data_IF_448142173557
#
_entry.id   IF_448142173557
#
_cell.length_a   1.000
_cell.length_b   1.000
_cell.length_c   1.000
_cell.angle_alpha   90.00
_cell.angle_beta   90.00
_cell.angle_gamma   90.00
#
_symmetry.space_group_name_H-M   'P 1'
#
loop_
_entity.id
_entity.type
_entity.pdbx_description
1 polymer ?
#
# COMPACT_ATOMS: atom_id res chain seq x y z
N UNK A 1 2.96 -8.26 1.29
CA UNK A 1 4.14 -7.39 1.97
C UNK A 1 5.35 -7.69 1.61
N UNK A 2 6.49 -6.95 2.13
CA UNK A 2 7.82 -7.62 0.96
C UNK A 2 8.19 -8.27 2.84
N UNK A 3 9.18 -8.88 3.28
CA UNK A 3 10.21 -9.58 4.15
C UNK A 3 10.68 -8.70 4.84
N UNK A 4 10.05 -8.38 6.42
CA UNK A 4 10.68 -7.14 6.85
C UNK A 4 9.53 -6.07 7.15
N UNK A 5 8.46 -6.03 6.49
CA UNK A 5 6.95 -5.49 6.59
C UNK A 5 6.72 -5.16 8.38
N UNK A 6 6.92 -3.74 9.25
CA UNK A 6 6.26 -3.75 9.82
C UNK A 6 5.60 -2.41 10.03
N UNK A 7 5.89 -1.87 11.83
CA UNK A 7 5.78 -0.80 11.80
C UNK A 7 6.80 -0.02 11.70
N UNK A 8 8.11 -0.63 11.32
CA UNK A 8 9.26 0.15 11.28
C UNK A 8 10.26 0.43 10.30
N UNK A 9 9.25 -0.44 9.09
CA UNK A 9 9.04 -0.25 7.41
C UNK A 9 8.01 -1.27 6.46
N UNK A 10 7.45 0.28 5.73
CA UNK A 10 6.56 -0.29 5.12
C UNK A 10 6.82 -0.57 3.37
N UNK A 11 6.60 -1.78 3.02
CA UNK A 11 7.23 -2.23 1.43
C UNK A 11 5.93 -3.28 0.80
N UNK A 12 5.53 -2.34 -0.11
CA UNK A 12 4.50 -3.68 -0.33
C UNK A 12 4.19 -3.77 -2.26
N UNK A 13 4.14 -4.96 -2.40
CA UNK A 13 3.66 -4.97 -4.51
C UNK A 13 2.29 -5.09 -4.62
N UNK A 14 2.21 -4.54 -5.59
CA UNK A 14 0.03 -4.64 -5.96
C UNK A 14 0.11 -5.59 -7.04
N UNK A 15 -0.28 -6.32 -7.13
CA UNK A 15 -0.76 -7.95 -7.67
C UNK A 15 -1.98 -7.46 -8.07
N UNK A 16 -2.31 -8.15 -9.24
CA UNK A 16 -3.59 -8.70 -10.28
C UNK A 16 -4.31 -7.37 -10.07
N UNK A 17 -3.76 -5.74 -10.27
CA UNK A 17 -4.57 -4.51 -10.93
C UNK A 17 -4.56 -4.97 -11.99
N UNK A 18 -6.30 -4.28 -12.84
CA UNK A 18 -6.51 -4.58 -14.13
C UNK A 18 -5.33 -3.38 -15.00
N UNK A 19 -5.42 -2.60 -14.36
CA UNK A 19 -4.33 -1.12 -14.76
C UNK A 19 -3.17 -1.02 -13.87
N UNK A 20 -2.23 -0.35 -14.77
CA UNK A 20 -0.94 0.28 -14.06
C UNK A 20 -1.10 1.11 -13.17
N UNK A 21 -0.51 0.61 -11.76
CA UNK A 21 -0.47 1.90 -10.83
C UNK A 21 0.49 2.99 -10.91
N UNK A 22 -0.20 4.21 -10.99
CA UNK A 22 0.23 5.43 -10.61
C UNK A 22 1.28 5.90 -9.34
N UNK A 23 0.03 5.94 -8.52
CA UNK A 23 0.29 6.36 -7.09
C UNK A 23 0.28 4.95 -5.90
N UNK A 24 0.30 5.39 -4.81
CA UNK A 24 0.41 4.63 -3.80
C UNK A 24 0.38 5.08 -2.66
N UNK A 25 -0.40 5.24 -1.71
CA UNK A 25 -0.86 6.11 -0.50
C UNK A 25 -0.96 5.26 0.77
N UNK A 26 -0.60 5.00 1.69
CA UNK A 26 -0.96 4.40 3.25
C UNK A 26 -1.16 5.58 4.48
N UNK A 27 -2.41 4.92 4.72
CA UNK A 27 -2.95 5.79 6.07
C UNK A 27 -2.97 5.05 6.90
N UNK A 28 -2.36 5.30 8.58
CA UNK A 28 -2.39 4.18 9.47
C UNK A 28 -3.15 5.54 10.77
N UNK A 29 -4.39 5.82 10.10
CA UNK A 29 -5.37 6.53 10.96
C UNK A 29 -6.96 6.46 10.01
N UNK A 30 -7.16 5.18 9.74
CA UNK A 30 -8.20 4.87 9.27
C UNK A 30 -8.91 5.49 7.93
N UNK A 31 -7.84 6.00 7.38
CA UNK A 31 -8.16 6.97 6.02
C UNK A 31 -8.14 8.44 6.11
N UNK A 32 -7.99 9.08 7.56
CA UNK A 32 -8.08 10.52 7.93
C UNK A 32 -7.06 11.32 7.15
N UNK A 33 -5.68 10.61 7.11
CA UNK A 33 -4.37 11.04 6.47
C UNK A 33 -3.88 10.37 5.86
N UNK A 34 -2.92 10.49 4.24
CA UNK A 34 -2.42 9.76 3.39
C UNK A 34 -1.13 9.62 3.31
N UNK A 35 -0.39 9.47 3.41
CA UNK A 35 1.45 9.51 3.27
C UNK A 35 1.99 8.67 1.88
N UNK A 36 2.21 9.60 1.08
CA UNK A 36 2.96 8.59 -0.66
C UNK A 36 4.08 8.18 -0.77
N UNK A 37 3.64 6.64 -0.91
CA UNK A 37 4.62 5.61 -1.30
C UNK A 37 6.26 5.99 -2.33
N UNK A 38 7.02 5.60 -2.52
CA UNK A 38 7.52 5.46 -3.54
C UNK A 38 7.82 4.18 -4.49
N UNK A 39 7.95 4.71 -5.44
CA UNK A 39 8.45 3.30 -6.48
C UNK A 39 9.78 3.06 -6.41
N UNK A 40 10.06 2.37 -5.69
CA UNK A 40 12.05 1.52 -5.29
C UNK A 40 11.99 0.85 -6.33
N UNK A 41 11.76 -0.35 -6.32
CA UNK A 41 11.95 -1.43 -7.57
C UNK A 41 10.79 -2.02 -8.44
N UNK A 42 10.78 -2.24 -9.55
CA UNK A 42 9.59 -2.49 -10.23
C UNK A 42 8.45 -3.13 -9.67
N UNK A 43 7.51 -2.30 -9.35
CA UNK A 43 6.44 -3.09 -8.67
C UNK A 43 6.68 -2.96 -6.96
N UNK A 44 7.54 -2.49 -6.53
CA UNK A 44 7.71 -2.76 -5.13
C UNK A 44 7.54 -0.85 -4.78
N UNK A 45 6.55 -0.52 -3.98
CA UNK A 45 6.33 0.73 -3.25
C UNK A 45 6.63 1.03 -1.85
N UNK A 46 7.45 1.70 -1.42
CA UNK A 46 7.89 1.80 0.16
C UNK A 46 7.70 3.58 0.56
N UNK A 47 6.82 3.29 1.79
CA UNK A 47 7.00 4.53 2.40
C UNK A 47 8.27 5.08 2.79
N UNK A 48 8.18 6.62 2.78
CA UNK A 48 9.39 7.55 3.25
C UNK A 48 9.51 7.77 4.58
N UNK A 49 10.14 6.94 5.90
CA UNK A 49 9.77 6.77 7.11
C UNK A 49 9.48 5.72 7.57
N UNK A 50 8.99 5.78 9.11
CA UNK A 50 8.06 4.41 9.29
C UNK A 50 6.89 4.99 9.87
N UNK A 51 5.86 3.97 9.29
CA UNK A 51 4.08 3.60 9.90
C UNK A 51 4.55 3.66 11.02
N UNK A 52 3.61 4.92 12.11
CA UNK A 52 3.43 4.19 13.41
C UNK A 52 2.37 3.19 14.19
N UNK A 53 2.18 2.91 13.13
CA UNK A 53 1.19 1.17 13.40
C UNK A 53 1.53 -0.12 12.67
N UNK A 54 0.99 -1.07 13.11
CA UNK A 54 1.17 -2.37 12.64
C UNK A 54 0.08 -3.03 11.68
N UNK A 55 -0.60 -1.52 11.54
CA UNK A 55 -1.71 -1.84 10.20
C UNK A 55 -2.09 -0.79 9.44
N UNK A 56 -2.40 -0.93 8.46
CA UNK A 56 -2.88 0.32 7.48
C UNK A 56 -3.53 -0.06 6.37
N UNK A 57 -4.58 1.32 6.07
CA UNK A 57 -5.03 1.42 4.90
C UNK A 57 -4.08 1.83 3.64
N UNK A 58 -4.02 1.62 1.98
CA UNK A 58 -3.36 1.65 0.95
C UNK A 58 -4.50 1.65 0.34
N UNK A 59 -4.15 3.02 -0.43
CA UNK A 59 -4.64 3.57 -1.55
C UNK A 59 -4.23 3.54 -2.80
N UNK A 60 -4.50 2.88 -3.90
CA UNK A 60 -3.90 3.11 -5.20
C UNK A 60 -4.60 3.44 -6.00
N UNK A 61 -4.13 4.41 -6.84
CA UNK A 61 -4.49 4.89 -8.12
C UNK A 61 -4.09 4.58 -9.39
N UNK A 62 -4.80 4.13 -10.24
CA UNK A 62 -4.62 3.81 -11.60
C UNK A 62 -3.89 4.67 -12.36
N UNK A 63 -3.38 4.33 -13.97
CA UNK A 63 -2.45 5.74 -14.73
C UNK A 63 -3.72 6.51 -15.43
N UNK A 64 -5.22 6.17 -15.16
CA UNK A 64 -6.54 6.53 -15.94
C UNK A 64 -7.16 7.63 -14.35
N UNK A 65 -6.57 7.41 -13.06
CA UNK A 65 -7.04 8.17 -12.05
C UNK A 65 -7.98 7.33 -11.02
N UNK A 66 -8.52 5.77 -11.66
CA UNK A 66 -9.50 5.27 -10.76
C UNK A 66 -8.67 5.07 -9.63
N UNK A 67 -9.30 4.74 -8.05
CA UNK A 67 -8.81 4.47 -6.96
C UNK A 67 -9.66 2.77 -6.46
N UNK A 68 -8.67 2.32 -5.62
CA UNK A 68 -8.90 1.13 -5.31
C UNK A 68 -8.43 1.40 -3.46
N UNK A 69 -8.80 0.94 -2.68
CA UNK A 69 -8.69 1.02 -1.26
C UNK A 69 -8.48 -0.44 -0.88
N UNK A 70 -7.79 -0.95 -0.40
CA UNK A 70 -7.27 -2.23 0.50
C UNK A 70 -7.15 -1.26 2.00
N UNK A 71 -8.31 -2.13 2.90
CA UNK A 71 -8.46 -1.63 4.21
C UNK A 71 -7.47 -2.81 4.75
N UNK A 72 -7.41 -2.62 6.18
CA UNK A 72 -6.69 -3.39 7.23
C UNK A 72 -5.22 -4.37 6.97
N UNK A 73 -4.72 -3.31 5.96
CA UNK A 73 -3.36 -4.48 5.83
C UNK A 73 -2.21 -4.30 7.21
N UNK A 74 -1.98 -5.63 7.35
CA UNK A 74 -1.25 -5.66 8.07
C UNK A 74 0.32 -5.91 7.92
N UNK A 75 1.08 -5.29 8.27
CA UNK A 75 2.34 -4.94 7.87
C UNK A 75 3.37 -6.26 8.67
N UNK A 76 3.24 -6.91 8.11
CA UNK A 76 3.55 -8.35 8.38
C UNK A 76 4.03 -9.21 7.13
N UNK A 77 5.35 -9.71 7.70
CA UNK A 77 6.25 -10.29 6.05
C UNK A 77 5.01 -11.46 5.45
N UNK A 78 5.26 -11.62 4.13
CA UNK A 78 4.66 -12.29 3.62
C UNK A 78 3.15 -12.25 3.50
N UNK A 79 2.47 -11.66 4.34
CA UNK A 79 0.91 -11.36 4.55
C UNK A 79 0.40 -10.55 3.21
N UNK A 80 -0.91 -10.97 2.45
CA UNK A 80 -1.43 -10.93 1.17
C UNK A 80 -2.44 -10.20 1.77
N UNK A 81 -3.29 -8.59 1.82
CA UNK A 81 -4.44 -8.55 2.19
C UNK A 81 -5.55 -8.02 0.73
N UNK A 82 -6.34 -8.24 0.93
CA UNK A 82 -7.11 -8.07 -0.47
C UNK A 82 -8.08 -7.31 -0.38
N UNK A 83 -7.81 -6.59 -1.73
CA UNK A 83 -9.00 -5.44 -1.98
C UNK A 83 -10.94 -5.69 -2.30
N UNK A 84 -12.11 -5.58 -1.90
CA UNK A 84 -12.84 -5.97 -2.00
C UNK A 84 -13.46 -5.50 -3.44
N UNK A 85 -12.95 -4.56 -4.32
CA UNK A 85 -13.06 -4.29 -5.83
C UNK A 85 -11.58 -3.90 -6.16
N UNK A 86 -11.86 -4.32 -7.82
CA UNK A 86 -10.42 -3.89 -8.37
C UNK A 86 -10.93 -2.33 -9.17
N UNK A 87 -9.52 -1.91 -9.34
CA UNK A 87 -9.99 -0.42 -10.42
C UNK A 87 -9.63 -1.04 -12.00
#
# INVERSE_FOLDING_TARGET
>A
MHGGASQYWFAATIENATLRTKKLEVSTDDGATWKTATLHDPNMWELIGTPPSATSWVRVTSINGDEGIVKDVHLQSSKVTRAIQNY
#
